data_IF_793748329662
#
_entry.id   IF_793748329662
#
_cell.length_a   1.000
_cell.length_b   1.000
_cell.length_c   1.000
_cell.angle_alpha   90.00
_cell.angle_beta   90.00
_cell.angle_gamma   90.00
#
_symmetry.space_group_name_H-M   'P 1'
#
loop_
_entity.id
_entity.type
_entity.pdbx_description
1 polymer ?
#
# COMPACT_ATOMS: atom_id res chain seq x y z
N UNK A 1 -48.92 -27.86 -2.94
CA UNK A 1 -47.61 -28.00 -3.14
C UNK A 1 -47.68 -26.00 -3.38
N UNK A 2 -46.97 -25.34 -2.36
CA UNK A 2 -46.49 -23.72 -2.58
C UNK A 2 -45.17 -23.74 -2.76
N UNK A 3 -45.42 -23.31 -4.64
CA UNK A 3 -44.16 -22.66 -4.99
C UNK A 3 -43.99 -21.70 -4.53
N UNK A 4 -43.17 -21.56 -4.04
CA UNK A 4 -42.31 -20.33 -3.07
C UNK A 4 -41.70 -19.29 -4.06
N UNK A 5 -42.41 -17.97 -3.99
CA UNK A 5 -42.15 -17.40 -5.28
C UNK A 5 -40.60 -17.12 -4.53
N UNK A 6 -39.52 -16.97 -6.06
CA UNK A 6 -38.17 -16.91 -5.86
C UNK A 6 -37.88 -15.40 -5.42
N UNK A 7 -37.61 -14.71 -4.56
CA UNK A 7 -37.58 -13.56 -4.25
C UNK A 7 -36.61 -12.91 -4.95
N UNK A 8 -36.80 -11.98 -6.24
CA UNK A 8 -36.27 -11.37 -6.93
C UNK A 8 -34.66 -11.07 -6.58
N UNK A 9 -34.43 -10.63 -5.13
CA UNK A 9 -33.42 -10.66 -4.80
C UNK A 9 -32.21 -11.78 -4.84
N UNK A 10 -32.62 -13.30 -4.22
CA UNK A 10 -32.31 -13.90 -4.54
C UNK A 10 -31.53 -14.70 -6.01
N UNK A 11 -32.25 -14.09 -7.15
CA UNK A 11 -31.76 -14.17 -8.68
C UNK A 11 -30.73 -13.18 -8.85
N UNK A 12 -31.55 -11.48 -8.37
CA UNK A 12 -30.36 -11.08 -8.78
C UNK A 12 -28.58 -11.14 -8.03
N UNK A 13 -28.66 -11.68 -6.99
CA UNK A 13 -27.40 -12.32 -5.73
C UNK A 13 -26.93 -12.79 -6.67
N UNK A 14 -27.91 -13.77 -6.73
CA UNK A 14 -26.95 -15.23 -8.09
C UNK A 14 -26.12 -14.87 -9.68
N UNK A 15 -27.02 -13.94 -9.89
CA UNK A 15 -26.38 -13.46 -11.43
C UNK A 15 -25.07 -12.69 -10.85
N UNK A 16 -25.16 -11.63 -10.16
CA UNK A 16 -24.07 -11.02 -9.71
C UNK A 16 -22.88 -11.81 -9.50
N UNK A 17 -23.27 -13.44 -7.87
CA UNK A 17 -22.49 -13.93 -7.83
C UNK A 17 -21.49 -14.61 -9.17
N UNK A 18 -22.80 -15.03 -10.23
CA UNK A 18 -22.26 -15.81 -11.60
C UNK A 18 -21.05 -14.78 -11.91
N UNK A 19 -21.31 -13.65 -12.36
CA UNK A 19 -20.83 -12.51 -13.09
C UNK A 19 -19.24 -12.52 -12.35
N UNK A 20 -19.00 -12.33 -11.01
CA UNK A 20 -17.97 -12.64 -10.31
C UNK A 20 -17.12 -13.32 -10.45
N UNK A 21 -17.65 -15.02 -10.14
CA UNK A 21 -17.31 -15.84 -10.47
C UNK A 21 -16.77 -15.75 -11.05
N UNK A 22 -17.11 -15.89 -12.59
CA UNK A 22 -16.37 -16.06 -14.24
C UNK A 22 -15.03 -15.62 -14.25
N UNK A 23 -14.48 -14.63 -14.01
CA UNK A 23 -12.49 -14.18 -13.90
C UNK A 23 -12.11 -15.14 -13.27
N UNK A 24 -12.74 -15.32 -12.26
CA UNK A 24 -11.67 -16.05 -11.10
C UNK A 24 -11.89 -17.66 -11.40
N UNK A 25 -12.65 -18.10 -12.05
CA UNK A 25 -12.55 -19.69 -12.72
C UNK A 25 -11.79 -19.35 -13.79
N UNK A 26 -12.02 -18.41 -14.85
CA UNK A 26 -11.07 -18.53 -15.77
C UNK A 26 -9.39 -18.60 -15.56
N UNK A 27 -9.31 -17.81 -14.57
CA UNK A 27 -7.99 -17.59 -14.26
C UNK A 27 -7.69 -19.39 -13.16
N UNK A 28 -8.47 -19.69 -12.64
CA UNK A 28 -7.82 -20.90 -12.31
C UNK A 28 -7.75 -22.53 -13.21
N UNK A 29 -8.83 -21.93 -14.46
CA UNK A 29 -8.71 -23.31 -15.06
C UNK A 29 -7.44 -22.91 -16.10
N UNK A 30 -7.15 -21.71 -16.32
CA UNK A 30 -5.96 -21.94 -17.13
C UNK A 30 -4.61 -22.40 -16.39
N UNK A 31 -4.51 -22.89 -14.79
CA UNK A 31 -3.65 -23.65 -14.59
C UNK A 31 -3.51 -25.12 -14.76
N UNK A 32 -4.68 -25.65 -15.85
CA UNK A 32 -4.88 -26.50 -16.58
C UNK A 32 -4.46 -26.46 -17.82
N UNK A 33 -4.00 -25.40 -18.43
CA UNK A 33 -3.62 -25.38 -19.74
C UNK A 33 -2.29 -25.48 -19.97
N UNK A 34 -1.60 -25.94 -21.09
CA UNK A 34 -0.35 -26.26 -21.03
C UNK A 34 0.33 -25.02 -21.61
N UNK A 35 1.51 -25.26 -20.99
CA UNK A 35 2.66 -23.78 -21.18
C UNK A 35 3.42 -23.36 -22.48
N UNK A 36 2.94 -22.41 -22.45
CA UNK A 36 3.80 -21.88 -24.24
C UNK A 36 5.56 -22.43 -23.78
N UNK A 37 6.33 -22.08 -24.84
CA UNK A 37 8.19 -22.15 -24.60
C UNK A 37 8.61 -21.25 -23.51
N UNK A 38 7.96 -19.96 -23.44
CA UNK A 38 8.27 -18.71 -22.58
C UNK A 38 8.03 -19.20 -20.97
N UNK A 39 6.83 -20.13 -21.16
CA UNK A 39 6.90 -20.44 -19.41
C UNK A 39 8.29 -21.20 -18.63
N UNK A 40 8.96 -22.03 -20.00
CA UNK A 40 10.19 -22.73 -19.14
C UNK A 40 10.96 -21.66 -18.52
N UNK A 41 11.13 -20.74 -19.95
CA UNK A 41 12.50 -19.35 -19.18
C UNK A 41 12.28 -18.71 -18.48
N UNK A 42 10.82 -18.12 -18.25
CA UNK A 42 10.18 -17.06 -17.41
C UNK A 42 10.32 -17.91 -15.76
N UNK A 43 9.88 -19.10 -15.66
CA UNK A 43 9.70 -19.84 -14.49
C UNK A 43 10.88 -20.42 -14.19
N UNK A 44 12.36 -20.40 -14.92
CA UNK A 44 13.60 -21.14 -14.20
C UNK A 44 14.52 -19.48 -14.59
N UNK A 45 14.31 -18.65 -15.21
CA UNK A 45 15.05 -17.16 -14.81
C UNK A 45 14.50 -16.29 -14.32
N UNK A 46 13.54 -15.65 -14.45
CA UNK A 46 12.68 -14.61 -13.56
C UNK A 46 12.05 -14.90 -12.53
N UNK A 47 11.48 -15.77 -12.45
CA UNK A 47 10.42 -16.07 -11.51
C UNK A 47 10.87 -15.77 -10.00
N UNK A 48 12.17 -16.27 -9.35
CA UNK A 48 12.60 -16.23 -8.18
C UNK A 48 12.65 -14.37 -8.20
N UNK A 49 13.56 -13.64 -9.01
CA UNK A 49 13.28 -12.58 -8.90
C UNK A 49 12.34 -11.59 -8.77
N UNK A 50 11.00 -12.12 -10.12
CA UNK A 50 9.89 -11.42 -9.62
C UNK A 50 9.39 -11.44 -8.22
N UNK A 51 9.02 -12.94 -7.35
CA UNK A 51 8.99 -13.39 -6.21
C UNK A 51 9.78 -12.64 -5.08
N UNK A 52 11.01 -12.69 -5.00
CA UNK A 52 12.01 -11.50 -3.90
C UNK A 52 11.81 -10.31 -3.97
N UNK A 53 11.72 -9.16 -5.27
CA UNK A 53 11.43 -7.97 -5.42
C UNK A 53 10.09 -7.91 -5.17
N UNK A 54 8.54 -8.99 -5.15
CA UNK A 54 7.76 -8.12 -4.77
C UNK A 54 7.63 -8.56 -3.40
N UNK A 55 8.09 -9.14 -2.82
CA UNK A 55 8.53 -9.88 -1.31
C UNK A 55 9.14 -8.34 -0.22
N UNK A 56 10.16 -7.89 -1.38
CA UNK A 56 10.82 -6.96 -0.72
C UNK A 56 10.33 -5.65 -0.48
N UNK A 57 9.20 -5.41 -1.82
CA UNK A 57 8.74 -4.35 -1.99
C UNK A 57 7.35 -4.02 -0.89
N UNK A 58 6.46 -5.20 -1.09
CA UNK A 58 5.74 -5.38 0.47
C UNK A 58 5.97 -5.10 1.79
N UNK A 59 7.30 -6.01 2.27
CA UNK A 59 7.48 -6.00 3.51
C UNK A 59 8.07 -4.40 3.66
N UNK A 60 8.57 -4.04 2.56
CA UNK A 60 8.73 -2.59 2.83
C UNK A 60 7.90 -1.26 3.16
N UNK A 61 6.81 -1.69 1.87
CA UNK A 61 5.79 -0.62 2.19
C UNK A 61 4.80 -0.82 3.44
N UNK A 62 4.69 -2.30 3.56
CA UNK A 62 4.08 -2.24 4.94
C UNK A 62 4.41 -1.96 5.85
N UNK A 63 6.44 -2.15 6.14
CA UNK A 63 6.98 -1.62 7.26
C UNK A 63 6.85 0.00 7.74
N UNK A 64 6.55 0.96 6.26
CA UNK A 64 6.57 2.27 6.43
C UNK A 64 5.41 3.03 6.64
N UNK A 65 4.28 2.21 5.80
CA UNK A 65 3.12 2.46 5.92
C UNK A 65 2.20 2.58 7.52
N UNK A 66 3.15 1.66 8.35
CA UNK A 66 3.16 1.08 9.55
C UNK A 66 3.37 2.52 10.39
N UNK A 67 4.66 2.30 10.23
CA UNK A 67 5.10 3.44 11.26
C UNK A 67 4.62 4.90 10.71
N UNK A 68 4.34 5.00 9.78
CA UNK A 68 3.62 6.39 9.43
C UNK A 68 2.05 6.61 10.00
N UNK A 69 1.60 5.73 9.76
CA UNK A 69 0.04 5.23 9.68
C UNK A 69 -0.50 5.17 11.50
N UNK A 70 0.48 4.85 11.93
CA UNK A 70 0.32 4.84 13.39
C UNK A 70 0.93 5.37 13.86
N UNK A 71 2.02 5.87 14.03
CA UNK A 71 2.35 7.17 14.64
C UNK A 71 1.66 8.49 14.30
N UNK A 72 1.31 9.08 12.95
CA UNK A 72 0.30 9.69 12.70
C UNK A 72 -1.01 10.39 13.47
N UNK A 73 -1.61 8.31 13.44
CA UNK A 73 -2.73 8.37 14.91
C UNK A 73 -2.47 8.63 15.99
N UNK A 74 -1.74 8.23 16.65
CA UNK A 74 -1.38 8.65 17.76
C UNK A 74 -1.05 9.60 18.67
N UNK A 75 -0.42 10.56 17.35
CA UNK A 75 0.13 11.69 17.52
C UNK A 75 -1.13 12.92 17.57
N UNK A 76 -2.15 12.84 16.57
CA UNK A 76 -3.24 13.04 16.37
C UNK A 76 -4.16 13.06 17.50
N UNK A 77 -4.86 11.80 17.71
CA UNK A 77 -5.48 11.12 18.80
C UNK A 77 -4.94 11.68 20.33
N UNK A 78 -3.87 11.62 20.66
CA UNK A 78 -3.44 11.48 21.75
C UNK A 78 -3.06 12.89 22.31
N UNK A 79 -2.02 13.86 21.46
CA UNK A 79 -1.91 14.94 21.58
C UNK A 79 -2.39 16.30 20.94
N UNK A 80 -2.78 17.31 21.62
CA UNK A 80 -2.93 18.74 21.13
C UNK A 80 -2.07 19.51 20.99
N UNK A 81 -1.62 20.39 19.69
CA UNK A 81 -0.92 20.38 18.99
C UNK A 81 -1.51 21.84 18.28
N UNK A 82 -0.87 22.65 18.03
CA UNK A 82 -1.19 24.09 16.91
C UNK A 82 -1.59 23.40 15.53
N UNK A 83 -2.40 23.00 14.90
CA UNK A 83 -2.40 22.47 13.97
C UNK A 83 -3.44 21.22 14.00
N UNK A 84 -3.51 20.91 14.84
CA UNK A 84 -3.89 19.07 15.20
C UNK A 84 -5.23 18.36 14.46
N UNK A 85 -5.90 19.71 14.50
CA UNK A 85 -7.22 19.93 13.71
C UNK A 85 -7.23 19.86 12.30
N UNK A 86 -6.59 20.26 11.66
CA UNK A 86 -5.78 20.37 9.94
C UNK A 86 -5.33 19.03 9.82
N UNK A 87 -4.16 18.45 10.60
CA UNK A 87 -3.49 17.08 10.30
C UNK A 87 -4.77 15.58 10.23
N UNK A 88 -5.90 15.61 10.93
CA UNK A 88 -6.85 15.35 10.98
C UNK A 88 -7.29 14.78 9.83
N UNK A 89 -7.01 15.65 9.06
CA UNK A 89 -7.73 15.62 7.56
C UNK A 89 -6.73 15.69 6.50
N UNK A 90 -5.78 16.39 7.01
CA UNK A 90 -4.66 16.24 5.87
C UNK A 90 -4.01 15.30 5.33
N UNK A 91 -3.77 14.18 6.72
CA UNK A 91 -3.60 12.78 6.45
C UNK A 91 -4.10 11.78 5.82
N UNK A 92 -5.56 12.36 5.61
CA UNK A 92 -6.32 11.26 4.63
C UNK A 92 -6.33 11.92 3.55
N UNK A 93 -5.76 13.03 3.08
CA UNK A 93 -5.20 13.22 1.81
C UNK A 93 -4.43 12.45 0.55
N UNK A 94 -3.53 11.62 1.75
CA UNK A 94 -2.87 10.79 0.82
C UNK A 94 -3.23 10.03 0.07
N UNK A 95 -4.77 9.36 0.22
CA UNK A 95 -5.63 8.76 -0.82
C UNK A 95 -5.92 9.20 -1.96
N UNK A 96 -5.81 11.28 -2.07
CA UNK A 96 -6.10 11.69 -2.92
C UNK A 96 -5.63 11.64 -4.66
N UNK A 97 -4.11 11.18 -4.30
CA UNK A 97 -2.65 11.28 -5.14
C UNK A 97 -2.24 9.70 -5.06
N UNK A 98 -2.85 9.10 -6.39
CA UNK A 98 -1.89 7.56 -6.87
C UNK A 98 -0.55 7.76 -6.63
N UNK A 99 -0.14 6.41 -6.34
CA UNK A 99 1.39 6.45 -5.89
C UNK A 99 2.14 6.16 -7.37
N UNK A 100 1.99 6.46 -8.33
CA UNK A 100 2.71 6.80 -9.56
C UNK A 100 2.89 8.24 -9.78
N UNK A 101 1.88 8.85 -9.72
CA UNK A 101 2.14 10.06 -9.30
C UNK A 101 3.19 10.55 -8.03
N UNK A 102 3.30 10.24 -7.07
CA UNK A 102 4.14 10.30 -5.93
C UNK A 102 5.47 10.27 -6.51
N UNK A 103 5.23 8.73 -7.10
CA UNK A 103 6.35 8.68 -7.84
C UNK A 103 7.33 9.26 -8.80
N UNK A 104 6.80 9.75 -9.70
CA UNK A 104 6.47 10.92 -10.65
C UNK A 104 7.13 12.33 -9.69
N UNK A 105 6.72 12.41 -9.09
CA UNK A 105 7.06 14.22 -8.69
C UNK A 105 8.05 14.33 -7.25
N UNK A 106 7.92 12.84 -6.47
CA UNK A 106 9.55 12.85 -5.75
C UNK A 106 10.85 12.54 -6.84
N UNK A 107 10.40 11.70 -7.66
CA UNK A 107 11.66 11.93 -8.58
C UNK A 107 11.91 12.98 -9.36
N UNK A 108 10.97 13.72 -9.98
CA UNK A 108 11.41 15.06 -10.45
C UNK A 108 11.66 16.30 -9.43
N UNK A 109 11.32 15.94 -8.60
CA UNK A 109 11.76 16.98 -6.86
C UNK A 109 13.04 16.88 -6.35
N UNK A 110 13.40 15.62 -6.45
CA UNK A 110 14.66 15.69 -6.31
C UNK A 110 15.72 14.69 -7.02
N UNK A 111 15.40 15.51 -8.87
CA UNK A 111 16.45 15.09 -9.72
C UNK A 111 17.51 16.12 -9.96
N UNK A 112 18.55 15.76 -10.15
CA UNK A 112 19.86 16.77 -10.54
C UNK A 112 18.92 17.65 -11.45
N UNK A 113 19.69 18.71 -10.53
CA UNK A 113 19.19 20.49 -11.16
C UNK A 113 17.65 19.89 -11.19
N UNK A 114 16.76 19.74 -10.34
CA UNK A 114 15.46 19.61 -9.99
C UNK A 114 14.76 20.75 -9.15
N UNK A 115 13.89 20.82 -8.65
CA UNK A 115 13.34 21.75 -7.74
C UNK A 115 14.02 21.73 -6.68
N UNK A 116 14.17 20.62 -5.76
CA UNK A 116 15.58 20.62 -4.30
C UNK A 116 16.74 21.46 -4.80
N UNK A 117 17.33 21.07 -6.23
CA UNK A 117 18.37 21.62 -6.18
C UNK A 117 18.23 23.26 -6.44
N UNK A 118 17.57 24.02 -6.88
CA UNK A 118 17.16 25.16 -7.19
C UNK A 118 16.85 25.49 -5.76
N UNK A 119 15.97 25.27 -5.06
CA UNK A 119 15.76 25.61 -3.52
C UNK A 119 16.75 25.76 -2.66
N UNK A 120 18.07 24.86 -2.62
CA UNK A 120 19.07 24.71 -2.15
C UNK A 120 19.95 26.27 -2.50
N UNK A 121 20.11 26.02 -3.92
CA UNK A 121 20.82 27.54 -4.48
C UNK A 121 20.29 28.80 -4.42
N UNK A 122 18.94 28.71 -4.67
CA UNK A 122 18.62 30.34 -3.28
C UNK A 122 18.68 30.44 -2.36
N UNK A 123 18.92 29.64 -1.68
CA UNK A 123 19.26 29.29 0.00
C UNK A 123 20.39 29.84 0.58
N UNK A 124 21.66 29.05 0.09
CA UNK A 124 22.85 28.88 0.19
C UNK A 124 23.84 29.11 -0.78
N UNK A 125 23.35 29.91 -1.83
CA UNK A 125 24.32 30.75 -3.15
C UNK A 125 24.20 29.54 -4.36
N UNK A 126 25.11 30.14 -4.79
CA UNK A 126 26.04 28.91 -6.20
C UNK A 126 26.95 28.13 -5.54
N UNK A 127 26.73 26.96 -5.94
CA UNK A 127 27.19 25.34 -5.48
C UNK A 127 26.98 24.40 -6.53
N UNK A 128 27.52 23.16 -6.10
CA UNK A 128 26.73 21.81 -6.53
C UNK A 128 26.50 21.33 -5.25
N UNK A 129 25.33 21.28 -5.14
CA UNK A 129 24.27 20.37 -4.26
C UNK A 129 23.98 19.21 -4.87
N UNK A 130 24.49 18.81 -5.93
CA UNK A 130 23.52 17.33 -6.57
C UNK A 130 23.93 16.26 -5.49
N UNK A 131 24.93 16.13 -5.00
CA UNK A 131 25.80 14.85 -4.23
C UNK A 131 24.99 15.21 -2.90
N UNK A 132 24.61 16.38 -2.42
CA UNK A 132 23.94 16.30 -1.30
C UNK A 132 22.34 15.82 -1.32
N UNK A 133 21.56 15.73 -2.46
CA UNK A 133 20.02 15.77 -2.91
C UNK A 133 19.80 14.45 -2.67
N UNK A 134 19.17 13.49 -2.01
CA UNK A 134 18.82 12.47 -1.70
C UNK A 134 18.06 11.47 -3.27
N UNK A 135 18.79 10.74 -4.06
CA UNK A 135 17.93 9.94 -5.29
C UNK A 135 16.65 9.38 -4.72
N UNK A 136 15.96 8.95 -5.22
CA UNK A 136 14.40 8.72 -5.31
C UNK A 136 14.55 7.83 -6.35
N UNK A 137 15.50 6.53 -6.16
CA UNK A 137 15.42 5.56 -7.63
C UNK A 137 14.93 3.95 -7.43
N UNK A 138 15.13 3.29 -8.09
CA UNK A 138 14.53 1.68 -7.66
C UNK A 138 13.78 1.35 -7.09
N UNK A 139 13.99 0.88 -5.90
CA UNK A 139 13.29 -0.31 -4.87
C UNK A 139 12.91 0.57 -4.10
N UNK A 140 13.69 1.73 -3.55
CA UNK A 140 13.98 2.80 -2.49
C UNK A 140 12.88 3.52 -2.54
N UNK A 141 12.95 3.92 -4.07
CA UNK A 141 12.04 5.27 -4.32
C UNK A 141 10.85 4.12 -4.61
N UNK A 142 10.57 3.19 -5.23
CA UNK A 142 9.11 2.91 -5.48
C UNK A 142 8.55 2.41 -4.10
N UNK A 143 9.24 2.11 -3.13
CA UNK A 143 9.05 2.06 -1.22
C UNK A 143 8.29 2.87 -1.10
N UNK A 144 8.80 4.00 -1.08
CA UNK A 144 8.53 5.59 -0.09
C UNK A 144 7.34 6.01 -1.33
N UNK A 145 7.37 6.36 -2.09
CA UNK A 145 6.33 7.01 -3.57
C UNK A 145 4.85 6.05 -2.98
N UNK A 146 4.58 4.66 -3.05
CA UNK A 146 3.70 3.72 -2.65
C UNK A 146 3.04 3.68 -0.94
N UNK A 147 4.23 4.40 -0.33
CA UNK A 147 3.91 4.62 1.24
C UNK A 147 3.41 5.34 1.28
N UNK A 148 3.90 6.77 0.74
CA UNK A 148 3.22 8.25 0.81
C UNK A 148 1.56 8.06 0.39
N UNK A 149 1.31 7.10 -0.59
CA UNK A 149 0.02 7.35 -1.26
C UNK A 149 -0.47 6.10 0.26
N UNK A 150 -0.12 5.49 0.35
CA UNK A 150 -1.00 4.66 1.02
C UNK A 150 -1.17 4.08 2.97
N UNK A 151 -0.56 5.10 2.73
CA UNK A 151 -0.01 5.12 4.50
C UNK A 151 -1.44 5.13 5.21
N UNK A 152 -2.06 5.91 4.59
CA UNK A 152 -3.77 6.47 4.54
C UNK A 152 -4.56 5.67 5.45
N UNK A 153 -4.86 4.42 4.63
CA UNK A 153 -5.32 3.14 5.30
C UNK A 153 -4.87 3.12 6.39
N UNK A 154 -3.91 2.47 6.85
CA UNK A 154 -3.45 2.27 8.52
C UNK A 154 -4.07 3.43 9.23
N UNK A 155 -3.81 4.48 8.96
CA UNK A 155 -3.60 6.20 9.81
C UNK A 155 -5.31 6.15 10.11
N UNK A 156 -6.14 5.88 8.67
CA UNK A 156 -7.72 6.07 9.43
C UNK A 156 -8.06 4.97 10.27
N UNK A 157 -7.81 3.68 10.13
CA UNK A 157 -8.02 2.50 10.66
C UNK A 157 -8.04 2.47 12.11
N UNK A 158 -6.93 2.71 12.43
CA UNK A 158 -5.73 3.07 13.80
C UNK A 158 -6.34 4.08 14.34
N UNK A 159 -6.77 5.47 13.69
CA UNK A 159 -7.56 6.16 14.47
C UNK A 159 -8.74 6.28 15.09
N UNK A 160 -9.88 5.75 13.93
CA UNK A 160 -10.77 5.21 14.38
C UNK A 160 -10.98 4.05 15.62
N UNK A 161 -10.25 3.45 15.47
CA UNK A 161 -9.83 2.19 17.20
C UNK A 161 -9.56 3.06 17.81
N UNK A 162 -8.57 3.98 18.33
CA UNK A 162 -8.21 5.17 19.12
C UNK A 162 -9.08 6.00 19.82
N UNK A 163 -10.01 6.42 18.70
CA UNK A 163 -11.48 7.41 18.99
C UNK A 163 -11.92 6.65 19.87
N UNK A 164 -12.79 5.46 19.22
CA UNK A 164 -13.80 4.27 19.90
C UNK A 164 -12.86 3.82 21.25
N UNK A 165 -12.14 3.63 21.57
CA UNK A 165 -11.46 2.95 22.43
C UNK A 165 -10.87 4.06 23.47
N UNK A 166 -10.05 4.97 23.14
CA UNK A 166 -9.25 6.08 24.08
C UNK A 166 -9.49 6.00 25.58
N UNK A 167 -10.40 6.81 25.58
CA UNK A 167 -11.08 7.10 27.24
C UNK A 167 -10.92 6.01 28.49
N UNK A 168 -11.96 5.13 27.86
CA UNK A 168 -11.46 4.21 28.92
C UNK A 168 -10.57 3.14 28.78
N UNK A 169 -9.56 2.97 27.79
CA UNK A 169 -8.31 2.54 28.21
C UNK A 169 -7.42 3.28 29.03
N UNK A 170 -7.24 4.68 28.43
CA UNK A 170 -6.23 5.45 29.53
C UNK A 170 -7.11 5.47 31.14
N UNK A 171 -8.09 5.57 31.48
CA UNK A 171 -8.57 5.49 32.94
C UNK A 171 -8.07 4.23 33.37
N UNK A 172 -8.51 3.13 32.14
CA UNK A 172 -7.83 1.52 33.15
C UNK A 172 -5.87 1.73 33.48
N UNK A 173 -5.50 2.36 32.29
CA UNK A 173 -4.10 2.47 32.14
C UNK A 173 -3.63 3.00 33.78
N UNK A 174 -4.70 4.29 33.88
CA UNK A 174 -4.31 5.07 35.38
C UNK A 174 -3.97 3.94 36.33
N UNK A 175 -5.45 3.75 36.78
CA UNK A 175 -5.77 2.57 37.75
C UNK A 175 -5.10 1.36 37.91
N UNK A 176 -4.46 1.28 36.91
CA UNK A 176 -3.24 -0.12 36.82
C UNK A 176 -1.52 0.51 36.97
N UNK A 177 -2.00 1.89 37.46
CA UNK A 177 -1.01 2.70 37.51
C UNK A 177 0.73 2.68 36.90
N UNK A 178 0.37 3.05 35.33
CA UNK A 178 0.47 2.98 34.28
C UNK A 178 1.08 4.56 33.91
N UNK A 179 1.99 4.86 33.68
CA UNK A 179 1.91 6.18 33.30
C UNK A 179 1.37 6.13 31.40
N UNK A 180 1.23 7.73 30.69
CA UNK A 180 1.06 7.98 29.68
C UNK A 180 1.65 6.65 28.75
N UNK A 181 3.10 6.53 28.58
CA UNK A 181 3.73 5.53 27.32
C UNK A 181 3.57 4.31 27.34
N UNK A 182 3.46 3.76 28.69
CA UNK A 182 3.21 2.53 29.12
C UNK A 182 1.48 1.85 29.23
N UNK A 183 0.90 2.49 29.14
CA UNK A 183 -0.50 3.03 28.56
C UNK A 183 -0.88 2.48 27.58
N UNK A 184 -0.07 3.15 26.50
CA UNK A 184 -0.21 3.29 25.35
C UNK A 184 0.36 1.82 24.89
N UNK A 185 1.68 1.75 25.07
CA UNK A 185 2.25 0.29 24.71
C UNK A 185 1.45 -1.33 24.76
N UNK A 186 1.10 -0.80 25.91
CA UNK A 186 0.32 -2.26 26.80
C UNK A 186 -1.16 -2.55 26.44
N UNK A 187 -1.66 -1.26 26.68
CA UNK A 187 -3.14 -1.51 26.48
C UNK A 187 -3.66 -1.03 24.95
N UNK A 188 -3.36 0.17 24.47
CA UNK A 188 -3.70 1.22 23.52
C UNK A 188 -3.69 0.42 22.57
N UNK A 189 -2.23 0.36 21.97
CA UNK A 189 -1.68 0.10 20.63
C UNK A 189 -2.17 -1.87 20.74
N UNK A 190 -2.17 -2.84 21.57
CA UNK A 190 -2.65 -3.87 20.99
C UNK A 190 -4.19 -3.89 21.03
N UNK A 191 -5.20 -3.12 21.90
CA UNK A 191 -6.47 -2.85 21.41
C UNK A 191 -6.66 -2.85 20.34
N UNK A 192 -5.86 -1.58 19.56
CA UNK A 192 -5.83 -1.62 17.97
C UNK A 192 -5.48 -2.49 16.79
N UNK A 193 -5.08 -3.70 17.47
CA UNK A 193 -4.13 -4.47 16.48
C UNK A 193 -5.20 -5.09 14.99
N UNK A 194 -6.33 -5.30 15.82
CA UNK A 194 -7.39 -5.84 14.35
C UNK A 194 -7.90 -4.49 13.25
N UNK A 195 -8.01 -3.79 13.51
CA UNK A 195 -7.42 -2.57 13.12
C UNK A 195 -6.25 -1.95 12.13
N UNK A 196 -4.82 -1.63 12.82
CA UNK A 196 -3.91 -1.70 12.43
C UNK A 196 -4.12 -3.02 11.16
N UNK A 197 -4.10 -4.48 11.44
CA UNK A 197 -3.66 -5.27 10.57
C UNK A 197 -4.88 -5.18 8.99
N UNK A 198 -6.11 -4.66 9.73
CA UNK A 198 -6.63 -4.55 8.63
C UNK A 198 -6.01 -3.44 7.90
N UNK A 199 -5.83 -2.12 8.04
CA UNK A 199 -5.31 -1.13 7.23
C UNK A 199 -3.66 -2.05 6.79
N UNK A 200 -3.23 -2.26 6.86
CA UNK A 200 -2.08 -3.11 6.55
C UNK A 200 -2.65 -3.89 5.22
N UNK A 201 -3.36 -5.14 5.50
CA UNK A 201 -3.94 -5.85 4.36
C UNK A 201 -4.58 -4.67 3.27
N UNK A 202 -4.90 -3.81 3.25
CA UNK A 202 -5.74 -3.13 2.49
C UNK A 202 -4.14 -2.42 1.67
N UNK A 203 -3.12 -1.68 2.37
CA UNK A 203 -2.00 -1.86 1.99
C UNK A 203 -1.52 -3.21 1.06
N UNK A 204 -1.26 -4.30 1.51
CA UNK A 204 -0.81 -4.91 0.72
C UNK A 204 -1.42 -5.19 -0.14
N UNK A 205 -2.74 -5.60 -0.34
CA UNK A 205 -3.35 -5.48 -1.55
C UNK A 205 -2.86 -4.32 -2.66
N UNK A 206 -3.26 -3.29 -2.40
CA UNK A 206 -3.00 -2.34 -3.33
C UNK A 206 -1.23 -2.35 -3.94
N UNK A 207 -0.27 -2.94 -2.74
CA UNK A 207 1.04 -2.85 -3.23
C UNK A 207 1.01 -3.92 -4.49
N UNK A 208 0.53 -5.48 -3.51
CA UNK A 208 0.58 -6.81 -4.76
C UNK A 208 0.33 -6.09 -6.07
N UNK A 209 -1.06 -5.09 -6.55
CA UNK A 209 -1.59 -5.08 -7.96
C UNK A 209 -1.07 -3.33 -8.18
N UNK A 210 -0.15 -3.17 -7.58
CA UNK A 210 0.51 -2.01 -8.10
C UNK A 210 1.02 -2.30 -9.50
N UNK A 211 1.25 -1.41 -10.93
CA UNK A 211 1.89 -1.84 -11.94
C UNK A 211 2.69 -0.77 -12.05
N UNK A 212 2.06 1.02 -12.02
CA UNK A 212 2.22 2.30 -12.43
C UNK A 212 3.58 2.31 -11.38
N UNK A 213 3.59 2.74 -10.31
CA UNK A 213 5.09 3.13 -9.64
C UNK A 213 5.94 1.95 -10.35
N UNK A 214 6.07 0.78 -9.75
CA UNK A 214 7.19 -0.99 -9.53
C UNK A 214 7.21 -0.34 -11.57
N UNK A 215 6.72 -0.25 -12.72
CA UNK A 215 7.05 0.02 -13.90
C UNK A 215 7.68 1.64 -14.40
N UNK A 216 7.44 2.32 -13.51
CA UNK A 216 7.81 3.83 -13.32
C UNK A 216 9.82 3.45 -12.58
N UNK A 217 9.78 2.76 -11.83
CA UNK A 217 10.99 3.04 -11.10
C UNK A 217 11.79 1.41 -12.08
N UNK A 218 11.14 1.11 -13.24
CA UNK A 218 11.76 -0.62 -13.43
C UNK A 218 12.45 -1.57 -12.92
N UNK A 219 11.27 -1.66 -11.75
CA UNK A 219 11.59 -2.79 -10.83
C UNK A 219 10.39 -3.91 -11.69
N UNK A 220 11.26 -5.29 -11.37
CA UNK A 220 10.86 -6.60 -11.79
C UNK A 220 9.97 -7.22 -10.83
N UNK A 221 8.76 -7.30 -11.14
CA UNK A 221 7.97 -7.55 -9.56
C UNK A 221 7.00 -8.62 -10.39
N UNK A 222 5.75 -9.16 -9.71
CA UNK A 222 4.91 -10.54 -10.12
C UNK A 222 4.14 -9.97 -11.52
N UNK A 223 3.71 -8.63 -10.59
CA UNK A 223 2.69 -7.65 -11.30
C UNK A 223 3.83 -6.91 -12.82
N UNK A 224 4.54 -6.75 -13.44
CA UNK A 224 5.43 -6.19 -14.00
C UNK A 224 5.38 -7.82 -14.97
N UNK A 225 5.71 -9.07 -14.53
CA UNK A 225 5.57 -10.36 -15.21
C UNK A 225 4.34 -10.42 -16.08
N UNK A 226 3.26 -10.41 -15.16
CA UNK A 226 2.07 -10.75 -15.68
C UNK A 226 1.90 -9.89 -16.79
N UNK A 227 1.94 -8.33 -16.55
CA UNK A 227 2.05 -7.52 -18.03
C UNK A 227 2.96 -7.93 -18.70
N UNK A 228 4.15 -8.09 -18.92
CA UNK A 228 5.32 -8.64 -20.13
C UNK A 228 4.29 -9.72 -20.26
N UNK A 229 4.28 -10.92 -19.52
CA UNK A 229 3.60 -11.97 -20.32
C UNK A 229 2.26 -12.13 -21.29
N UNK A 230 1.41 -11.13 -20.73
CA UNK A 230 0.12 -10.56 -21.70
C UNK A 230 0.55 -9.71 -22.27
N UNK A 231 0.98 -8.90 -22.52
CA UNK A 231 1.03 -7.46 -23.94
C UNK A 231 2.15 -7.94 -24.28
N UNK A 232 4.16 -8.67 -24.08
CA UNK A 232 4.70 -8.62 -24.73
C UNK A 232 4.93 -9.87 -25.54
N UNK A 233 4.57 -10.82 -24.61
CA UNK A 233 4.73 -12.17 -25.17
C UNK A 233 3.51 -12.76 -25.75
N UNK A 234 2.48 -11.48 -25.68
CA UNK A 234 0.61 -12.32 -26.12
C UNK A 234 0.48 -13.21 -25.57
N UNK A 235 0.72 -14.20 -24.65
CA UNK A 235 0.69 -15.42 -23.73
C UNK A 235 -0.18 -15.36 -22.84
N UNK A 236 -1.63 -14.83 -22.68
CA UNK A 236 -2.36 -15.12 -21.67
C UNK A 236 -2.65 -15.56 -20.77
N UNK A 237 -2.59 -17.56 -20.88
CA UNK A 237 -1.88 -18.50 -20.52
C UNK A 237 -0.77 -18.05 -19.08
N UNK A 238 0.19 -18.03 -19.70
CA UNK A 238 1.03 -17.80 -18.97
C UNK A 238 0.87 -16.28 -17.95
N UNK A 239 0.31 -15.50 -18.35
CA UNK A 239 -0.33 -14.39 -17.84
C UNK A 239 -1.12 -15.04 -16.05
N UNK A 240 -1.66 -15.70 -16.51
CA UNK A 240 -2.78 -16.21 -15.19
C UNK A 240 -2.14 -17.15 -14.60
N UNK A 241 -1.20 -17.27 -14.54
CA UNK A 241 0.03 -18.53 -14.26
C UNK A 241 0.97 -18.01 -13.35
N UNK A 242 1.20 -16.65 -13.15
CA UNK A 242 1.81 -16.00 -12.36
C UNK A 242 1.35 -15.40 -11.27
#
# INVERSE_FOLDING_TARGET
MVLKKINIWYFSSFLISIAVAIPIVTVFSSFFESTSEYSSIIKNTFLSEYIFNSLLLLLGVLFLTFVIGVLGAYLVSFYSFPGSNFFKWALILSFAVPAYIYAYSLTAFFENYGTAFTILKNIFGEGDYNSSIPKFDGMMGAIISISFSLFGYVYVLTRASFHYQSQNLIELGKNLGFNKQKSFMKIILPSARPAIVAGLSLVAMETLSDFGSVSFFGISTLTTGIYNAWISFDDLVLANQL
#
